data_IF_410242993732
#
_entry.id   IF_410242993732
#
_cell.length_a   1.000
_cell.length_b   1.000
_cell.length_c   1.000
_cell.angle_alpha   90.00
_cell.angle_beta   90.00
_cell.angle_gamma   90.00
#
_symmetry.space_group_name_H-M   'P 1'
#
loop_
_entity.id
_entity.type
_entity.pdbx_description
1 polymer ?
#
# COMPACT_ATOMS: atom_id res chain seq x y z
N UNK A 1 12.87 4.45 2.75
CA UNK A 1 12.63 4.80 3.14
C UNK A 1 12.42 6.20 3.20
N UNK A 2 13.44 6.53 2.83
CA UNK A 2 13.85 8.24 2.66
C UNK A 2 12.32 8.95 2.96
N UNK A 3 11.45 8.74 1.67
CA UNK A 3 9.94 9.30 1.45
C UNK A 3 8.67 9.51 2.98
N UNK A 4 8.68 7.87 3.80
CA UNK A 4 8.49 8.15 4.95
C UNK A 4 8.68 8.80 5.86
N UNK A 5 10.27 9.09 5.80
CA UNK A 5 11.08 9.78 7.20
C UNK A 5 10.49 11.29 6.81
N UNK A 6 10.84 11.66 5.80
CA UNK A 6 10.48 13.10 5.30
C UNK A 6 9.13 13.23 6.17
N UNK A 7 8.04 12.81 5.21
CA UNK A 7 6.76 13.00 5.48
C UNK A 7 6.38 12.92 6.79
N UNK A 8 6.89 12.39 7.88
CA UNK A 8 6.76 11.92 9.07
C UNK A 8 7.45 12.99 9.89
N UNK A 9 8.78 13.29 9.89
CA UNK A 9 9.56 13.87 10.62
C UNK A 9 9.45 15.63 10.35
N UNK A 10 9.49 15.71 8.76
CA UNK A 10 9.85 17.21 8.34
C UNK A 10 8.08 17.50 8.70
N UNK A 11 7.19 16.84 7.25
CA UNK A 11 5.76 17.32 7.13
C UNK A 11 4.77 17.22 8.22
N UNK A 12 5.01 16.05 9.14
CA UNK A 12 4.15 15.28 10.42
C UNK A 12 3.23 15.88 10.98
N UNK A 13 3.32 17.61 11.31
CA UNK A 13 2.27 18.39 11.62
C UNK A 13 1.46 19.03 10.60
N UNK A 14 1.37 18.60 9.22
CA UNK A 14 0.79 18.83 8.25
C UNK A 14 0.14 17.03 7.88
N UNK A 15 0.82 16.84 7.73
CA UNK A 15 0.09 15.50 6.80
C UNK A 15 0.35 14.39 7.67
N UNK A 16 0.32 14.39 8.86
CA UNK A 16 0.09 13.20 9.74
C UNK A 16 -1.43 13.49 10.90
N UNK A 17 -1.98 12.75 10.92
CA UNK A 17 -3.58 12.60 10.89
C UNK A 17 -3.75 11.33 11.91
N UNK A 18 -4.84 11.29 12.62
CA UNK A 18 -5.48 9.81 13.37
C UNK A 18 -5.10 8.69 12.36
N UNK A 19 -5.51 8.52 11.35
CA UNK A 19 -5.06 7.54 10.53
C UNK A 19 -3.75 7.29 9.47
N UNK A 20 -2.69 8.07 10.18
CA UNK A 20 -1.58 8.34 9.56
C UNK A 20 -1.67 9.42 7.97
N UNK A 21 -0.70 9.14 7.10
CA UNK A 21 -0.73 10.42 5.90
C UNK A 21 -1.99 10.50 5.70
N UNK A 22 -2.30 11.85 5.33
CA UNK A 22 -3.02 12.13 4.32
C UNK A 22 -3.11 11.44 3.19
N UNK A 23 -4.17 11.57 2.72
CA UNK A 23 -4.36 11.10 1.10
C UNK A 23 -3.35 11.60 -0.06
N UNK A 24 -3.35 12.72 0.11
CA UNK A 24 -2.47 13.70 -0.71
C UNK A 24 -2.03 15.21 -0.41
N UNK A 25 -1.14 15.96 -1.00
CA UNK A 25 -0.69 17.32 -0.81
C UNK A 25 -0.54 17.58 -2.12
N UNK A 26 0.07 19.29 -2.05
CA UNK A 26 0.66 19.73 -3.55
C UNK A 26 1.38 20.98 -2.73
N UNK A 27 2.35 21.17 -2.15
CA UNK A 27 3.09 22.17 -1.97
C UNK A 27 3.16 23.37 -2.51
N UNK A 28 3.24 23.28 -4.32
CA UNK A 28 3.45 24.74 -4.71
C UNK A 28 1.86 25.26 -4.61
N UNK A 29 0.60 24.70 -4.03
CA UNK A 29 -0.36 25.01 -4.12
C UNK A 29 -0.57 25.38 -2.21
N UNK A 30 -0.01 25.29 -1.78
CA UNK A 30 -0.17 25.13 -0.16
C UNK A 30 -1.13 24.64 0.24
N UNK A 31 -1.65 23.36 -0.57
CA UNK A 31 -3.10 22.41 -0.23
C UNK A 31 -2.67 21.01 0.01
N UNK A 32 -3.14 20.41 1.43
CA UNK A 32 -3.58 19.19 1.74
C UNK A 32 -4.68 18.56 1.49
N UNK A 33 -4.69 17.73 1.35
CA UNK A 33 -6.05 16.93 1.41
C UNK A 33 -6.77 16.40 3.53
N UNK A 34 -7.73 17.03 3.11
CA UNK A 34 -8.74 17.01 4.29
C UNK A 34 -8.94 15.40 4.78
N UNK A 35 -9.41 14.57 3.55
CA UNK A 35 -9.45 12.97 3.77
C UNK A 35 -8.41 11.77 3.89
N UNK A 36 -9.39 11.03 4.19
CA UNK A 36 -8.61 9.71 4.32
C UNK A 36 -8.83 8.60 2.97
N UNK A 37 -8.49 8.56 1.90
CA UNK A 37 -9.27 7.58 1.07
C UNK A 37 -8.42 6.32 1.50
N UNK A 38 -9.93 4.89 2.14
CA UNK A 38 -9.30 3.75 2.25
C UNK A 38 -8.65 2.45 1.96
N UNK A 39 -8.84 2.96 0.60
CA UNK A 39 -8.13 2.41 -0.70
C UNK A 39 -6.71 2.66 -0.62
N UNK A 40 -6.34 3.85 -0.52
CA UNK A 40 -4.68 4.54 -0.31
C UNK A 40 -4.28 4.27 0.94
N UNK A 41 -4.77 4.23 2.02
CA UNK A 41 -4.69 3.93 3.31
C UNK A 41 -4.35 2.89 3.97
N UNK A 42 -5.01 1.85 3.14
CA UNK A 42 -5.24 0.12 3.52
C UNK A 42 -3.57 -0.74 2.49
N UNK A 43 -3.55 -0.15 1.21
CA UNK A 43 -1.82 -0.44 0.89
C UNK A 43 -1.13 -0.36 1.55
N UNK A 44 -0.86 0.83 2.16
CA UNK A 44 0.26 1.31 3.01
C UNK A 44 0.44 0.06 4.44
N UNK A 45 -0.61 -0.10 5.20
CA UNK A 45 -0.47 -0.81 6.26
C UNK A 45 0.23 -2.29 5.84
N UNK A 46 -0.96 -2.86 4.69
CA UNK A 46 -0.58 -4.15 3.84
C UNK A 46 0.77 -4.91 3.43
N UNK A 47 1.26 -3.40 2.66
CA UNK A 47 2.75 -3.68 2.49
C UNK A 47 3.58 -3.19 3.08
N UNK A 48 4.06 -2.30 4.05
CA UNK A 48 4.68 -2.58 5.50
C UNK A 48 5.00 -4.12 5.98
N UNK A 49 3.85 -4.55 6.41
CA UNK A 49 3.79 -5.92 6.80
C UNK A 49 3.93 -6.84 6.20
N UNK A 50 3.77 -6.84 4.35
CA UNK A 50 3.94 -7.57 3.73
C UNK A 50 5.77 -7.71 3.82
N UNK A 51 6.10 -6.71 3.61
CA UNK A 51 8.18 -6.54 3.98
C UNK A 51 8.65 -6.52 4.92
N UNK A 52 7.60 -6.65 6.13
CA UNK A 52 8.87 -6.95 7.70
C UNK A 52 8.35 -8.67 7.52
N UNK A 53 6.95 -9.57 7.35
CA UNK A 53 6.61 -10.75 7.74
C UNK A 53 6.59 -11.44 6.03
N UNK A 54 5.56 -10.90 5.71
CA UNK A 54 5.11 -11.44 4.12
C UNK A 54 3.71 -11.84 4.70
N UNK A 55 3.22 -12.07 5.78
CA UNK A 55 1.96 -11.84 6.14
C UNK A 55 1.08 -12.28 5.58
N UNK A 56 0.77 -11.35 4.82
CA UNK A 56 -0.72 -11.13 3.63
C UNK A 56 -0.37 -11.29 2.71
N UNK A 57 0.67 -11.81 1.89
CA UNK A 57 0.72 -12.47 1.18
C UNK A 57 1.28 -13.89 1.66
N UNK A 58 1.48 -14.79 2.70
CA UNK A 58 1.43 -15.98 2.89
C UNK A 58 0.27 -16.29 3.19
N UNK A 59 -0.84 -15.86 3.45
CA UNK A 59 -2.09 -16.05 3.77
C UNK A 59 -2.57 -16.05 2.54
N UNK A 60 -2.45 -15.26 1.85
CA UNK A 60 -3.74 -15.23 0.29
C UNK A 60 -2.93 -16.61 -0.61
N UNK A 61 -1.49 -16.74 -0.41
CA UNK A 61 -0.93 -17.97 -1.21
C UNK A 61 -1.04 -19.25 -0.65
N UNK A 62 -1.73 -19.37 0.71
CA UNK A 62 -1.73 -20.70 1.48
C UNK A 62 -3.34 -21.26 0.98
N UNK A 63 -4.17 -20.45 -0.21
CA UNK A 63 -5.28 -20.64 -0.13
C UNK A 63 -5.40 -21.64 -1.58
N UNK A 64 -5.86 -23.36 -1.17
CA UNK A 64 -5.11 -24.17 -2.02
C UNK A 64 -5.95 -23.91 -3.77
N UNK A 65 -6.88 -22.73 -3.64
CA UNK A 65 -7.41 -22.15 -5.60
C UNK A 65 -5.87 -21.70 -6.04
N UNK A 66 -5.16 -20.94 -4.86
CA UNK A 66 -4.07 -19.84 -5.82
C UNK A 66 -3.13 -20.73 -6.69
N UNK A 67 -3.11 -21.39 -6.26
CA UNK A 67 -1.82 -22.64 -7.26
C UNK A 67 -2.79 -23.03 -8.33
N UNK A 68 -3.57 -23.87 -8.70
CA UNK A 68 -4.11 -23.75 -9.96
C UNK A 68 -4.59 -22.82 -10.50
N UNK A 69 -4.92 -21.53 -10.03
CA UNK A 69 -5.61 -20.24 -10.80
C UNK A 69 -4.03 -19.92 -11.46
N UNK A 70 -3.13 -20.25 -10.69
CA UNK A 70 -1.72 -19.20 -11.36
C UNK A 70 -1.62 -20.29 -12.52
N UNK A 71 -1.24 -21.78 -12.48
CA UNK A 71 -1.41 -22.41 -13.87
C UNK A 71 -1.89 -21.90 -14.43
N UNK A 72 -3.29 -22.22 -14.81
CA UNK A 72 -4.02 -21.92 -15.92
C UNK A 72 -3.71 -20.71 -16.63
N UNK A 73 -3.34 -19.52 -15.83
CA UNK A 73 -3.01 -18.25 -16.19
C UNK A 73 -1.76 -18.68 -16.70
N UNK A 74 -0.52 -19.29 -16.47
CA UNK A 74 0.87 -19.21 -17.26
C UNK A 74 0.14 -20.24 -18.50
N UNK A 75 -0.81 -21.23 -18.37
CA UNK A 75 -1.02 -21.81 -20.09
C UNK A 75 -1.73 -20.76 -20.76
N UNK A 76 -2.35 -19.93 -20.53
CA UNK A 76 -3.44 -19.25 -21.41
C UNK A 76 -2.00 -17.52 -21.95
N UNK A 77 -1.16 -17.49 -20.83
CA UNK A 77 -0.22 -16.01 -21.27
C UNK A 77 0.75 -17.14 -22.07
N UNK A 78 1.49 -18.00 -22.24
CA UNK A 78 1.99 -19.19 -23.13
C UNK A 78 1.11 -18.74 -24.33
N UNK A 79 0.14 -19.14 -24.55
CA UNK A 79 -1.08 -19.23 -26.06
C UNK A 79 -0.87 -17.78 -26.64
N UNK A 80 -0.63 -16.75 -26.21
CA UNK A 80 0.04 -15.40 -26.65
C UNK A 80 1.35 -14.97 -27.21
#
# INVERSE_FOLDING_TARGET
>A
MAALKHYYRDLGAQLWGIYGLRDAYNPGQDWVSDIFMGLNQAPITVMIENYRTGLVWKSFMSNPEIGEMLKKLEVETRKQ
#
